data_IF_349379274568
#
_entry.id   IF_349379274568
#
_cell.length_a   1.000
_cell.length_b   1.000
_cell.length_c   1.000
_cell.angle_alpha   90.00
_cell.angle_beta   90.00
_cell.angle_gamma   90.00
#
_symmetry.space_group_name_H-M   'P 1'
#
loop_
_entity.id
_entity.type
_entity.pdbx_description
1 polymer ?
#
# COMPACT_ATOMS: atom_id res chain seq x y z
N UNK A 1 -5.05 2.12 -25.09
CA UNK A 1 -5.34 1.73 -23.78
C UNK A 1 -6.50 1.02 -23.23
N UNK A 2 -7.02 -0.03 -22.87
CA UNK A 2 -8.21 -0.27 -22.59
C UNK A 2 -8.18 0.51 -21.14
N UNK A 3 -9.57 0.98 -21.23
CA UNK A 3 -10.08 1.81 -20.12
C UNK A 3 -10.48 0.81 -18.66
N UNK A 4 -9.73 0.97 -17.48
CA UNK A 4 -9.55 -0.08 -16.54
C UNK A 4 -10.81 0.59 -15.44
N UNK A 5 -11.75 -0.07 -15.45
CA UNK A 5 -13.05 0.32 -14.86
C UNK A 5 -12.17 -0.26 -13.24
N UNK A 6 -12.73 0.80 -12.30
CA UNK A 6 -12.54 0.47 -11.09
C UNK A 6 -13.38 -0.53 -10.66
N UNK A 7 -12.81 -1.47 -9.88
CA UNK A 7 -13.53 -2.64 -9.52
C UNK A 7 -14.11 -2.33 -8.07
N UNK A 8 -14.97 -2.76 -8.52
CA UNK A 8 -16.47 -2.78 -7.37
C UNK A 8 -16.60 -2.85 -5.84
N UNK A 9 -15.05 -2.95 -5.59
CA UNK A 9 -14.73 -3.19 -4.23
C UNK A 9 -14.01 -2.07 -3.76
N UNK A 10 -13.60 -1.69 -4.43
CA UNK A 10 -12.93 -0.26 -4.52
C UNK A 10 -13.48 1.12 -4.50
N UNK A 11 -15.11 1.03 -5.48
CA UNK A 11 -15.98 2.06 -5.37
C UNK A 11 -17.08 1.70 -4.07
N UNK A 12 -16.87 0.49 -3.88
CA UNK A 12 -17.59 0.06 -2.16
C UNK A 12 -17.04 0.77 -0.98
N UNK A 13 -15.71 0.69 -0.80
CA UNK A 13 -14.77 0.93 0.01
C UNK A 13 -14.92 2.99 0.34
N UNK A 14 -14.64 3.30 -1.17
CA UNK A 14 -14.30 4.96 -1.37
C UNK A 14 -15.85 5.51 -1.04
N UNK A 15 -17.07 4.72 -0.84
CA UNK A 15 -18.33 4.96 -0.66
C UNK A 15 -18.34 5.24 0.51
N UNK A 16 -17.85 4.92 1.67
CA UNK A 16 -18.04 5.02 3.03
C UNK A 16 -18.41 6.10 3.56
N UNK A 17 -19.75 7.09 4.27
CA UNK A 17 -19.59 7.99 4.62
C UNK A 17 -19.34 8.19 6.33
N UNK A 18 -18.33 7.50 7.42
CA UNK A 18 -17.65 7.97 7.92
C UNK A 18 -16.87 6.65 8.68
N UNK A 19 -16.12 7.08 9.51
CA UNK A 19 -14.75 6.52 10.06
C UNK A 19 -15.12 4.74 10.19
N UNK A 20 -16.25 4.85 11.42
CA UNK A 20 -16.30 3.54 11.62
C UNK A 20 -17.04 2.66 10.73
N UNK A 21 -17.55 2.93 9.75
CA UNK A 21 -18.16 2.67 8.41
C UNK A 21 -16.79 2.48 7.64
N UNK A 22 -15.80 3.04 7.40
CA UNK A 22 -14.77 3.07 6.59
C UNK A 22 -13.89 1.51 7.29
N UNK A 23 -14.36 1.37 8.61
CA UNK A 23 -13.02 0.68 9.45
C UNK A 23 -13.52 -0.34 9.12
N UNK A 24 -15.82 -0.79 8.84
CA UNK A 24 -16.46 -2.05 9.21
C UNK A 24 -16.31 -2.41 7.78
N UNK A 25 -16.07 -2.14 6.55
CA UNK A 25 -15.95 -1.89 5.03
C UNK A 25 -14.37 -2.92 4.80
N UNK A 26 -13.41 -1.74 5.44
CA UNK A 26 -12.30 -2.36 5.26
C UNK A 26 -12.35 -4.24 6.15
N UNK A 27 -12.77 -4.28 6.93
CA UNK A 27 -12.71 -5.36 7.70
C UNK A 27 -13.57 -6.58 7.12
N UNK A 28 -14.26 -6.68 6.46
CA UNK A 28 -15.21 -6.98 5.88
C UNK A 28 -14.58 -7.81 4.15
N UNK A 29 -13.27 -6.46 3.61
CA UNK A 29 -12.88 -7.02 2.73
C UNK A 29 -11.13 -7.01 2.87
N UNK A 30 -10.66 -7.22 4.21
CA UNK A 30 -9.73 -7.30 4.49
C UNK A 30 -9.05 -8.90 3.83
N UNK A 31 -10.00 -10.08 4.09
CA UNK A 31 -9.74 -11.71 3.05
C UNK A 31 -9.25 -11.48 2.39
N UNK A 32 -9.85 -10.84 1.31
CA UNK A 32 -9.64 -10.27 -0.19
C UNK A 32 -8.67 -9.60 -0.80
N UNK A 33 -8.10 -8.90 0.19
CA UNK A 33 -7.93 -7.37 -0.27
C UNK A 33 -6.33 -8.15 -1.07
N UNK A 34 -5.17 -8.66 -0.28
CA UNK A 34 -3.83 -8.98 -1.09
C UNK A 34 -4.45 -9.79 -2.35
N UNK A 35 -5.56 -10.56 -2.47
CA UNK A 35 -5.81 -11.27 -3.93
C UNK A 35 -6.71 -10.12 -4.92
N UNK A 36 -7.21 -9.16 -4.99
CA UNK A 36 -7.76 -8.06 -5.23
C UNK A 36 -6.72 -7.22 -5.66
N UNK A 37 -5.67 -6.61 -4.66
CA UNK A 37 -4.58 -5.93 -4.64
C UNK A 37 -3.73 -6.35 -5.35
N UNK A 38 -2.93 -7.56 -5.03
CA UNK A 38 -1.43 -8.15 -5.56
C UNK A 38 -1.55 -7.89 -7.08
N UNK A 39 -2.55 -8.70 -7.77
CA UNK A 39 -2.90 -8.36 -8.83
C UNK A 39 -2.86 -7.49 -10.02
N UNK A 40 -3.43 -6.25 -9.19
CA UNK A 40 -3.46 -5.32 -10.08
C UNK A 40 -2.09 -4.21 -9.87
N UNK A 41 -1.35 -3.93 -8.43
CA UNK A 41 -0.91 -3.22 -7.97
C UNK A 41 0.60 -3.41 -7.78
N UNK A 42 0.90 -4.92 -7.62
CA UNK A 42 2.22 -5.77 -7.54
C UNK A 42 3.35 -4.51 -8.23
N UNK A 43 3.22 -3.77 -9.03
CA UNK A 43 4.11 -2.94 -9.78
C UNK A 43 4.74 -1.87 -8.95
N UNK A 44 3.52 -1.55 -8.27
CA UNK A 44 3.54 -0.06 -7.67
C UNK A 44 4.64 -0.39 -6.11
N UNK A 45 4.45 -1.06 -5.32
CA UNK A 45 5.18 -0.99 -3.67
C UNK A 45 6.85 -0.80 -4.73
N UNK A 46 7.20 -1.64 -5.71
CA UNK A 46 8.49 -1.13 -5.97
C UNK A 46 8.97 -0.25 -7.01
N UNK A 47 8.19 0.25 -7.70
CA UNK A 47 8.60 1.12 -8.13
C UNK A 47 8.28 2.52 -6.56
N UNK A 48 7.56 2.80 -5.90
CA UNK A 48 7.49 3.47 -4.91
C UNK A 48 9.05 3.61 -4.03
N UNK A 49 9.30 2.36 -3.44
CA UNK A 49 10.95 2.20 -3.11
C UNK A 49 11.72 2.59 -3.99
N UNK A 50 11.81 1.99 -5.24
CA UNK A 50 12.96 2.79 -6.36
C UNK A 50 12.86 4.22 -6.54
N UNK A 51 11.72 4.63 -6.54
CA UNK A 51 11.33 6.19 -6.43
C UNK A 51 12.54 6.82 -5.43
N UNK A 52 11.62 6.28 -4.39
CA UNK A 52 12.44 6.83 -2.90
C UNK A 52 13.97 6.79 -2.92
N UNK A 53 14.23 5.52 -3.21
CA UNK A 53 15.92 5.28 -3.14
C UNK A 53 16.64 5.66 -4.19
N UNK A 54 16.15 6.24 -5.17
CA UNK A 54 16.93 7.38 -6.18
C UNK A 54 17.09 9.10 -5.18
N UNK A 55 16.15 9.40 -4.44
CA UNK A 55 16.87 10.61 -4.08
C UNK A 55 17.10 10.54 -2.79
N UNK A 56 16.98 9.19 -1.90
CA UNK A 56 17.44 8.93 -0.53
C UNK A 56 18.96 8.14 -0.58
N UNK A 57 19.44 9.00 0.02
CA UNK A 57 20.98 8.53 -0.42
C UNK A 57 21.67 8.19 0.91
N UNK A 58 20.81 8.48 2.03
CA UNK A 58 21.16 8.20 3.21
C UNK A 58 20.49 7.06 3.62
N UNK A 59 20.75 5.51 3.62
CA UNK A 59 20.22 4.11 3.64
C UNK A 59 19.84 3.77 5.37
N UNK A 60 20.42 4.67 6.14
CA UNK A 60 20.05 4.83 7.80
C UNK A 60 19.31 5.65 7.99
N UNK A 61 18.34 6.63 6.90
CA UNK A 61 17.65 7.22 7.09
C UNK A 61 16.16 6.22 8.12
N UNK A 62 15.35 7.38 8.55
CA UNK A 62 13.99 6.71 9.17
C UNK A 62 12.93 6.58 8.42
N UNK A 63 12.38 5.88 8.05
CA UNK A 63 11.26 5.49 6.46
C UNK A 63 10.02 5.49 7.70
N UNK A 64 9.00 6.56 7.73
CA UNK A 64 7.32 6.08 8.36
C UNK A 64 6.36 6.04 6.77
N UNK A 65 6.44 4.50 6.83
CA UNK A 65 5.34 4.18 5.64
C UNK A 65 3.47 4.37 6.23
N UNK A 66 2.79 5.22 5.93
CA UNK A 66 1.90 5.88 6.44
C UNK A 66 0.41 4.71 5.24
N UNK A 67 -0.15 4.11 5.69
CA UNK A 67 -0.84 3.50 4.93
C UNK A 67 -0.12 2.08 4.46
N UNK A 68 0.53 1.35 5.21
CA UNK A 68 1.38 0.62 4.45
C UNK A 68 0.76 -0.68 3.85
N UNK A 69 -0.62 -0.96 4.03
CA UNK A 69 -1.64 -2.12 3.37
C UNK A 69 -0.83 -3.20 3.76
N UNK A 70 -0.33 -4.46 3.03
CA UNK A 70 0.02 -6.04 2.81
C UNK A 70 2.02 -5.63 3.02
N UNK A 71 2.20 -3.97 3.33
CA UNK A 71 3.77 -4.49 3.91
C UNK A 71 4.51 -4.51 2.49
N UNK A 72 4.69 -4.56 1.42
CA UNK A 72 5.17 -4.67 0.35
C UNK A 72 6.26 -3.70 -0.45
N UNK A 73 5.58 -2.45 0.01
CA UNK A 73 6.62 -1.37 -0.08
C UNK A 73 8.13 -1.65 1.00
N UNK A 74 7.88 -1.75 2.59
CA UNK A 74 8.87 -1.75 3.42
C UNK A 74 9.68 -2.94 3.06
N UNK A 75 8.94 -4.22 2.35
CA UNK A 75 9.50 -5.11 1.95
C UNK A 75 10.98 -4.97 0.55
N UNK A 76 10.25 -4.15 -0.07
CA UNK A 76 11.02 -3.47 -0.99
C UNK A 76 12.31 -2.12 -0.90
N UNK A 77 11.75 -1.51 0.27
CA UNK A 77 12.44 -0.95 0.88
C UNK A 77 14.34 -1.62 1.43
N UNK A 78 13.47 -2.48 2.28
CA UNK A 78 14.15 -3.25 2.82
C UNK A 78 15.14 -4.01 1.94
N UNK A 79 14.93 -4.41 0.81
CA UNK A 79 15.23 -4.97 -0.24
C UNK A 79 16.52 -4.12 -0.91
N UNK A 80 16.30 -3.19 -1.00
CA UNK A 80 17.50 -1.68 -1.62
C UNK A 80 18.27 -1.26 -0.14
N UNK A 81 18.24 -2.12 0.97
CA UNK A 81 19.68 -1.62 1.79
C UNK A 81 19.11 -0.55 3.16
N UNK A 82 17.21 -0.13 3.06
CA UNK A 82 16.87 0.63 4.25
C UNK A 82 16.93 -0.29 5.55
N UNK A 83 17.06 -0.17 6.78
CA UNK A 83 17.06 -0.63 7.67
C UNK A 83 16.15 -0.22 8.84
N UNK A 84 15.51 1.22 8.88
CA UNK A 84 14.57 1.67 9.72
C UNK A 84 13.42 2.06 9.39
N UNK A 85 12.39 0.93 9.29
CA UNK A 85 10.63 1.44 8.31
C UNK A 85 10.13 1.04 9.63
N UNK A 86 8.91 2.12 9.71
CA UNK A 86 7.73 2.04 10.60
C UNK A 86 6.75 1.47 9.42
N UNK A 87 5.96 0.84 8.96
CA UNK A 87 4.96 0.50 9.01
C UNK A 87 3.60 1.02 9.56
N UNK A 88 2.16 2.08 9.48
CA UNK A 88 0.91 2.18 10.36
C UNK A 88 0.06 1.73 9.38
N UNK A 89 -0.87 1.07 10.05
CA UNK A 89 -2.21 1.16 8.77
C UNK A 89 -3.16 1.02 9.98
N UNK A 90 -4.15 1.66 10.03
CA UNK A 90 -5.76 1.50 10.58
C UNK A 90 -5.84 0.06 10.72
#
# INVERSE_FOLDING_TARGET
MPEIQPNEWLKWICSSQNFDELRDNYDQWADKYEADVGGVWEPVPLAAALMLAKYMGNKEGVILDVGAGTGLVGVALAALGFERIIGIDI
#
